data_IF_816215573834
#
_entry.id   IF_816215573834
#
_cell.length_a   1.000
_cell.length_b   1.000
_cell.length_c   1.000
_cell.angle_alpha   90.00
_cell.angle_beta   90.00
_cell.angle_gamma   90.00
#
_symmetry.space_group_name_H-M   'P 1'
#
loop_
_entity.id
_entity.type
_entity.pdbx_description
1 polymer ?
#
# COMPACT_ATOMS: atom_id res chain seq x y z
N UNK A 1 15.91 14.60 -4.59
CA UNK A 1 14.60 14.76 -3.99
C UNK A 1 14.69 15.40 -2.77
N UNK A 2 13.52 16.52 -2.18
CA UNK A 2 13.71 17.04 -1.13
C UNK A 2 13.02 16.18 0.08
N UNK A 3 13.72 16.51 1.38
CA UNK A 3 13.56 15.51 2.20
C UNK A 3 11.68 15.49 3.11
N UNK A 4 11.00 16.44 2.94
CA UNK A 4 9.56 17.09 2.40
C UNK A 4 8.96 16.32 1.70
N UNK A 5 9.24 16.12 0.38
CA UNK A 5 8.83 15.08 -0.70
C UNK A 5 8.83 13.33 -0.27
N UNK A 6 10.23 13.31 0.08
CA UNK A 6 10.56 11.84 0.54
C UNK A 6 9.77 11.28 2.01
N UNK A 7 9.75 12.21 3.01
CA UNK A 7 8.66 12.05 4.15
C UNK A 7 7.24 12.02 3.97
N UNK A 8 6.36 12.49 2.66
CA UNK A 8 5.50 12.59 2.43
C UNK A 8 4.98 11.38 1.41
N UNK A 9 5.81 10.96 0.97
CA UNK A 9 6.10 9.55 0.31
C UNK A 9 5.77 8.31 0.89
N UNK A 10 6.97 8.45 1.96
CA UNK A 10 7.00 7.63 3.21
C UNK A 10 5.83 7.92 4.07
N UNK A 11 5.28 8.69 4.47
CA UNK A 11 4.23 8.58 5.30
C UNK A 11 3.07 7.91 4.24
N UNK A 12 3.09 7.98 3.72
CA UNK A 12 1.69 8.27 2.21
C UNK A 12 1.98 6.36 2.02
N UNK A 13 3.37 5.84 1.85
CA UNK A 13 3.65 3.98 1.81
C UNK A 13 2.85 3.30 2.88
N UNK A 14 3.84 4.06 4.00
CA UNK A 14 3.21 3.55 5.56
C UNK A 14 1.83 3.51 5.86
N UNK A 15 0.85 4.60 5.79
CA UNK A 15 -0.41 4.28 5.81
C UNK A 15 -1.40 3.41 4.98
N UNK A 16 -0.63 3.35 3.43
CA UNK A 16 -1.00 2.69 2.80
C UNK A 16 -1.08 1.10 3.17
N UNK A 17 0.39 0.92 3.58
CA UNK A 17 0.48 -0.99 3.92
C UNK A 17 -0.25 -0.93 5.39
N UNK A 18 -0.98 0.53 6.45
CA UNK A 18 -1.58 -0.03 7.56
C UNK A 18 -2.78 -0.31 7.30
N UNK A 19 -3.40 0.05 5.81
CA UNK A 19 -5.10 0.23 5.69
C UNK A 19 -5.02 -1.03 5.24
N UNK A 20 -6.39 -1.77 6.13
CA UNK A 20 -6.82 -3.24 6.20
C UNK A 20 -7.25 -3.40 4.67
N UNK A 21 -6.90 -4.86 4.40
CA UNK A 21 -7.04 -5.73 2.87
C UNK A 21 -6.80 -7.32 3.02
N UNK A 22 -6.33 -7.38 1.90
CA UNK A 22 -5.91 -9.13 1.41
C UNK A 22 -4.95 -8.60 2.07
N UNK A 23 -4.18 -8.07 1.40
CA UNK A 23 -2.82 -8.34 1.89
C UNK A 23 -2.68 -8.52 2.97
N UNK A 24 -3.00 -7.94 4.27
CA UNK A 24 -2.74 -7.95 5.73
C UNK A 24 -3.23 -8.89 6.01
N UNK A 25 -4.84 -9.65 5.31
CA UNK A 25 -4.98 -10.68 5.71
C UNK A 25 -4.29 -11.92 5.34
N UNK A 26 -3.93 -12.05 4.31
CA UNK A 26 -2.45 -13.09 3.62
C UNK A 26 -1.54 -12.67 4.49
N UNK A 27 -0.73 -11.71 4.98
CA UNK A 27 0.46 -12.08 5.58
C UNK A 27 -0.21 -13.11 6.95
N UNK A 28 -1.27 -12.16 7.74
CA UNK A 28 -1.53 -12.83 8.85
C UNK A 28 -1.96 -14.11 9.30
N UNK A 29 -3.13 -14.93 8.00
CA UNK A 29 -3.24 -15.80 7.79
C UNK A 29 -1.99 -16.73 7.93
N UNK A 30 -0.65 -16.66 6.85
CA UNK A 30 0.08 -17.09 6.79
C UNK A 30 0.95 -17.25 8.34
N UNK A 31 1.59 -16.41 8.90
CA UNK A 31 1.78 -15.82 10.40
C UNK A 31 1.10 -16.81 11.51
N UNK A 32 -0.18 -17.00 11.25
CA UNK A 32 -1.05 -17.44 11.94
C UNK A 32 -1.25 -19.06 12.28
N UNK A 33 -1.00 -19.44 11.23
CA UNK A 33 -0.95 -20.63 10.52
C UNK A 33 0.75 -21.57 10.41
N UNK A 34 1.37 -20.88 9.71
CA UNK A 34 3.06 -21.70 9.84
C UNK A 34 3.93 -20.57 10.47
N UNK A 35 3.73 -19.85 12.06
CA UNK A 35 4.28 -19.26 12.05
C UNK A 35 5.51 -18.11 11.01
N UNK A 36 6.77 -17.40 12.49
CA UNK A 36 7.05 -16.39 11.66
C UNK A 36 7.51 -16.32 10.50
N UNK A 37 8.02 -17.58 9.58
CA UNK A 37 8.81 -17.98 8.81
C UNK A 37 8.00 -17.67 7.43
N UNK A 38 6.80 -18.39 7.34
CA UNK A 38 5.66 -18.11 6.93
C UNK A 38 5.20 -16.93 6.59
N UNK A 39 4.75 -16.14 7.81
CA UNK A 39 4.52 -14.92 7.62
C UNK A 39 5.56 -13.66 6.66
N UNK A 40 6.83 -13.89 7.11
CA UNK A 40 7.96 -13.22 6.71
C UNK A 40 8.41 -13.29 5.12
N UNK A 41 8.07 -14.74 4.67
CA UNK A 41 7.81 -15.52 3.36
C UNK A 41 6.79 -14.41 2.89
N UNK A 42 5.35 -14.34 3.24
CA UNK A 42 4.23 -14.01 2.50
C UNK A 42 4.81 -12.20 2.37
N UNK A 43 5.57 -11.94 3.51
CA UNK A 43 5.62 -9.85 3.43
C UNK A 43 6.74 -9.73 2.84
N UNK A 44 7.94 -10.49 2.77
CA UNK A 44 8.52 -9.92 1.69
C UNK A 44 8.40 -10.00 0.65
N UNK A 45 7.59 -11.55 0.06
CA UNK A 45 6.97 -11.65 -1.71
C UNK A 45 6.10 -10.18 -2.05
N UNK A 46 5.35 -10.47 -1.28
CA UNK A 46 4.46 -8.78 -1.15
C UNK A 46 4.72 -8.13 -0.84
N UNK A 47 5.78 -7.09 -0.85
CA UNK A 47 6.96 -6.25 -0.72
C UNK A 47 7.31 -5.95 -2.24
N UNK A 48 8.09 -7.12 -2.34
CA UNK A 48 8.56 -7.42 -4.14
C UNK A 48 7.78 -7.02 -4.97
N UNK A 49 6.34 -7.20 -4.63
CA UNK A 49 5.21 -7.00 -6.19
C UNK A 49 5.18 -5.51 -5.81
N UNK A 50 4.86 -4.85 -4.90
CA UNK A 50 5.02 -3.33 -4.42
C UNK A 50 5.69 -2.67 -5.05
N UNK A 51 6.75 -3.28 -5.03
CA UNK A 51 8.54 -2.30 -6.48
C UNK A 51 8.11 -2.43 -7.15
N UNK A 52 7.37 -3.57 -7.47
CA UNK A 52 7.48 -3.30 -8.88
C UNK A 52 6.20 -2.76 -9.60
N UNK A 53 4.67 -2.56 -8.82
CA UNK A 53 4.28 -1.80 -9.18
C UNK A 53 4.85 -0.02 -8.77
N UNK A 54 5.45 0.36 -7.79
CA UNK A 54 6.43 1.45 -8.12
C UNK A 54 6.77 1.51 -9.10
N UNK A 55 7.65 0.87 -9.70
CA UNK A 55 8.31 1.25 -11.02
C UNK A 55 7.82 1.04 -12.01
N UNK A 56 6.52 0.18 -12.71
CA UNK A 56 5.79 0.17 -13.78
C UNK A 56 5.31 1.30 -13.59
N UNK A 57 4.69 1.75 -12.34
CA UNK A 57 3.79 2.98 -12.22
C UNK A 57 4.65 4.53 -12.35
N UNK A 58 5.94 4.20 -11.71
CA UNK A 58 6.66 5.64 -12.12
C UNK A 58 7.36 5.58 -13.31
N UNK A 59 7.65 4.86 -14.08
CA UNK A 59 8.31 4.74 -15.27
C UNK A 59 7.49 4.90 -16.51
N UNK A 60 6.02 4.32 -16.77
CA UNK A 60 4.60 4.38 -17.12
C UNK A 60 3.89 5.65 -17.77
N UNK A 61 3.69 6.02 -15.85
CA UNK A 61 3.01 7.63 -15.45
C UNK A 61 3.42 8.30 -16.33
N UNK A 62 5.21 7.99 -16.63
CA UNK A 62 6.20 9.62 -17.25
C UNK A 62 6.18 9.79 -18.04
N UNK A 63 5.77 8.24 -19.15
CA UNK A 63 5.43 7.81 -20.60
C UNK A 63 4.46 8.93 -20.29
N UNK A 64 3.64 8.54 -19.87
CA UNK A 64 1.87 9.24 -20.24
C UNK A 64 2.02 10.88 -20.20
N UNK A 65 2.65 11.14 -18.95
CA UNK A 65 2.80 12.76 -19.13
C UNK A 65 3.42 13.63 -20.21
N UNK A 66 4.95 12.55 -20.41
CA UNK A 66 4.81 13.75 -21.65
C UNK A 66 4.62 13.23 -23.08
N UNK A 67 3.85 12.45 -22.56
CA UNK A 67 2.94 12.48 -24.83
C UNK A 67 1.02 12.88 -24.60
N UNK A 68 0.82 12.81 -23.09
CA UNK A 68 -0.40 13.84 -23.39
C UNK A 68 -0.80 14.21 -21.93
N UNK A 69 -0.99 15.13 -21.75
CA UNK A 69 -1.06 15.40 -20.28
C UNK A 69 -2.70 15.43 -19.76
N UNK A 70 -3.54 15.61 -20.96
CA UNK A 70 -4.63 15.02 -20.34
C UNK A 70 -5.04 13.86 -19.99
N UNK A 71 -4.50 12.89 -20.81
CA UNK A 71 -4.42 11.50 -20.41
C UNK A 71 -3.90 11.37 -18.93
N UNK A 72 -3.11 11.65 -18.28
CA UNK A 72 -2.20 11.48 -17.61
C UNK A 72 -3.49 12.17 -16.45
N UNK A 73 -3.94 13.44 -16.99
CA UNK A 73 -5.09 14.30 -15.34
C UNK A 73 -5.88 13.24 -15.49
N UNK A 74 -6.79 12.47 -16.31
CA UNK A 74 -7.96 11.99 -16.28
C UNK A 74 -7.18 10.49 -15.52
N UNK A 75 -6.26 9.95 -15.92
CA UNK A 75 -5.75 8.59 -15.29
C UNK A 75 -5.86 8.85 -13.67
N UNK A 76 -5.17 10.04 -13.37
CA UNK A 76 -4.48 11.24 -12.00
C UNK A 76 -6.27 11.23 -11.60
N UNK A 77 -7.04 11.75 -11.96
CA UNK A 77 -8.54 11.70 -11.01
C UNK A 77 -9.35 10.38 -10.65
N UNK A 78 -9.22 9.34 -12.17
CA UNK A 78 -10.02 8.03 -11.63
C UNK A 78 -9.21 7.57 -10.70
N UNK A 79 -7.98 8.29 -10.16
CA UNK A 79 -6.88 7.23 -8.99
C UNK A 79 -7.63 7.86 -7.79
N UNK A 80 -7.77 9.28 -7.81
CA UNK A 80 -8.25 9.94 -6.82
C UNK A 80 -9.34 9.50 -6.79
N UNK A 81 -10.05 9.71 -7.48
CA UNK A 81 -11.83 8.89 -7.21
C UNK A 81 -11.75 7.61 -6.16
N UNK A 82 -10.77 6.99 -6.89
CA UNK A 82 -10.48 5.48 -6.20
C UNK A 82 -10.02 5.58 -4.82
N UNK A 83 -9.03 6.44 -4.25
CA UNK A 83 -8.64 6.53 -2.85
C UNK A 83 -9.88 7.35 -1.91
N UNK A 84 -10.64 7.94 -2.71
CA UNK A 84 -11.51 8.75 -1.79
C UNK A 84 -12.74 7.38 -1.81
N UNK A 85 -12.98 6.98 -2.82
CA UNK A 85 -13.80 5.19 -2.08
C UNK A 85 -13.05 4.23 -1.07
N UNK A 86 -12.04 4.05 -1.38
CA UNK A 86 -11.21 3.52 -0.16
C UNK A 86 -10.86 3.67 1.26
N UNK A 87 -10.93 5.20 1.13
CA UNK A 87 -10.93 5.99 2.07
C UNK A 87 -12.47 6.20 3.10
N UNK A 88 -13.46 6.22 2.19
CA UNK A 88 -15.03 5.98 2.42
C UNK A 88 -15.15 4.85 3.38
N UNK A 89 -14.31 3.65 2.49
CA UNK A 89 -15.27 2.15 3.23
C UNK A 89 -13.73 2.08 4.27
N UNK A 90 -13.07 2.49 4.23
CA UNK A 90 -11.82 2.53 5.62
C UNK A 90 -12.76 3.07 6.90
N UNK A 91 -13.21 4.39 6.70
CA UNK A 91 -13.83 5.09 7.19
C UNK A 91 -15.18 4.21 8.12
N UNK A 92 -16.09 3.78 7.15
CA UNK A 92 -17.49 2.76 7.74
C UNK A 92 -16.90 1.45 8.30
N UNK A 93 -15.73 1.12 8.04
CA UNK A 93 -15.39 -0.60 8.54
C UNK A 93 -15.97 -0.66 9.80
N UNK A 94 -16.82 -1.56 9.54
CA UNK A 94 -17.56 -2.20 11.49
C UNK A 94 -16.39 -3.27 12.01
N UNK A 95 -15.75 -3.90 11.32
CA UNK A 95 -15.36 -5.31 11.40
C UNK A 95 -13.95 -5.09 12.27
N UNK A 96 -13.10 -3.88 11.20
CA UNK A 96 -11.69 -3.85 11.47
C UNK A 96 -10.99 -4.77 10.70
N UNK A 97 -9.52 -4.53 11.64
CA UNK A 97 -8.48 -5.95 11.18
C UNK A 97 -9.06 -7.07 11.59
N UNK A 98 -9.92 -7.11 12.80
CA UNK A 98 -10.56 -8.35 13.54
C UNK A 98 -11.06 -9.34 12.34
N UNK A 99 -11.39 -8.87 11.77
CA UNK A 99 -12.30 -9.54 10.50
C UNK A 99 -11.19 -10.97 9.88
N UNK A 100 -10.28 -10.16 9.92
CA UNK A 100 -9.23 -10.52 8.67
C UNK A 100 -8.07 -11.48 9.67
N UNK A 101 -8.11 -11.32 10.67
CA UNK A 101 -7.24 -12.42 11.70
C UNK A 101 -7.52 -13.48 11.67
N UNK A 102 -8.02 -14.64 10.71
CA UNK A 102 -8.49 -15.76 10.62
C UNK A 102 -7.47 -16.99 10.50
N UNK A 103 -7.78 -18.01 11.28
CA UNK A 103 -6.55 -19.47 10.99
C UNK A 103 -6.60 -19.91 9.61
N UNK A 104 -5.90 -19.85 8.85
CA UNK A 104 -5.83 -20.90 7.64
C UNK A 104 -4.75 -21.68 8.35
N UNK A 105 -5.00 -23.08 7.03
CA UNK A 105 -4.04 -23.73 7.46
C UNK A 105 -2.75 -23.73 6.96
N UNK A 106 -1.54 -24.84 7.45
CA UNK A 106 -0.18 -24.32 7.73
C UNK A 106 0.10 -25.08 6.23
N UNK A 107 1.03 -23.90 5.28
CA UNK A 107 1.25 -24.21 3.94
C UNK A 107 2.99 -24.08 4.04
N UNK A 108 3.74 -24.41 3.19
CA UNK A 108 5.02 -24.89 3.01
C UNK A 108 5.71 -23.13 2.81
N UNK A 109 6.33 -22.51 3.14
CA UNK A 109 7.28 -21.45 3.22
C UNK A 109 7.47 -20.99 1.32
N UNK A 110 7.33 -21.43 0.44
CA UNK A 110 7.31 -21.18 -1.04
C UNK A 110 5.71 -20.86 -1.36
N UNK A 111 4.76 -21.84 -0.70
CA UNK A 111 3.68 -21.59 -0.85
C UNK A 111 2.90 -20.34 -0.36
N UNK A 112 3.72 -19.74 1.05
CA UNK A 112 3.39 -18.59 1.77
C UNK A 112 3.97 -17.27 0.86
N UNK A 113 5.20 -17.44 0.34
CA UNK A 113 5.62 -16.96 -0.74
C UNK A 113 5.15 -16.53 -1.71
N UNK A 114 4.46 -17.13 -2.71
CA UNK A 114 3.40 -16.98 -3.50
C UNK A 114 2.25 -16.56 -3.62
N UNK A 115 1.50 -17.01 -2.74
CA UNK A 115 0.71 -16.29 -2.47
C UNK A 115 0.68 -14.72 -1.69
N UNK A 116 2.03 -14.20 -1.04
CA UNK A 116 2.37 -12.62 -0.51
C UNK A 116 2.16 -12.13 -2.03
N UNK A 117 2.96 -12.98 -2.75
CA UNK A 117 3.38 -12.09 -4.10
C UNK A 117 1.97 -12.00 -5.42
N UNK A 118 1.48 -13.35 -5.14
CA UNK A 118 0.47 -12.54 -6.10
C UNK A 118 -0.64 -11.87 -5.42
N UNK A 119 -0.97 -11.94 -4.73
CA UNK A 119 -2.06 -10.91 -3.53
C UNK A 119 -1.30 -9.32 -3.90
N UNK A 120 -0.59 -9.01 -3.80
CA UNK A 120 0.08 -7.79 -4.74
C UNK A 120 -0.24 -7.67 -5.81
N UNK A 121 0.69 -8.32 -7.01
CA UNK A 121 0.51 -8.63 -8.08
C UNK A 121 -0.98 -8.51 -8.82
N UNK A 122 -1.96 -8.83 -7.92
CA UNK A 122 -3.41 -9.33 -8.72
C UNK A 122 -4.19 -8.03 -8.10
N UNK A 123 -3.86 -7.14 -6.86
CA UNK A 123 -4.78 -6.63 -6.19
C UNK A 123 -4.90 -5.08 -6.84
N UNK A 124 -6.21 -4.96 -7.91
CA UNK A 124 -6.59 -3.64 -8.07
C UNK A 124 -6.65 -2.41 -7.22
N UNK A 125 -6.94 -2.48 -6.02
CA UNK A 125 -6.30 -1.28 -4.89
C UNK A 125 -5.59 -1.35 -4.96
N UNK A 126 -3.99 -2.23 -4.91
CA UNK A 126 -2.59 -1.85 -4.90
C UNK A 126 -2.28 -0.64 -6.43
N UNK A 127 -2.77 -1.14 -7.70
CA UNK A 127 -2.74 -0.96 -8.80
C UNK A 127 -3.26 0.85 -8.69
N UNK A 128 -4.67 0.99 -8.41
CA UNK A 128 -4.73 2.10 -8.23
C UNK A 128 -4.40 3.22 -7.34
N UNK A 129 -4.09 2.41 -6.34
CA UNK A 129 -3.38 3.27 -4.83
C UNK A 129 -2.26 3.65 -5.75
N UNK A 130 -1.54 2.89 -6.36
CA UNK A 130 0.36 3.62 -6.84
C UNK A 130 -0.33 4.73 -7.94
N UNK A 131 -1.21 4.16 -8.97
CA UNK A 131 -1.51 5.21 -9.62
C UNK A 131 -1.76 6.99 -9.69
N UNK A 132 -2.68 6.62 -8.48
CA UNK A 132 -2.75 8.25 -7.92
C UNK A 132 -2.01 8.50 -6.73
N UNK A 133 -1.27 7.81 -6.36
CA UNK A 133 0.20 8.20 -4.99
C UNK A 133 1.12 8.71 -6.24
N UNK A 134 1.95 8.62 -7.48
CA UNK A 134 2.89 8.41 -8.09
C UNK A 134 2.34 9.35 -9.11
N UNK A 135 1.41 9.98 -9.28
CA UNK A 135 0.61 10.78 -10.31
C UNK A 135 1.30 12.47 -9.68
N UNK A 136 1.47 12.39 -8.67
CA UNK A 136 2.06 13.27 -7.96
C UNK A 136 3.79 13.67 -7.49
N UNK A 137 4.22 12.27 -7.72
CA UNK A 137 5.62 12.17 -7.76
C UNK A 137 6.47 12.04 -8.68
N UNK A 138 5.77 11.76 -10.36
CA UNK A 138 6.41 11.91 -11.80
C UNK A 138 7.23 12.89 -11.77
N UNK A 139 6.66 13.91 -11.47
CA UNK A 139 7.84 15.21 -11.61
C UNK A 139 8.77 15.52 -10.90
N UNK A 140 9.11 14.26 -9.91
CA UNK A 140 9.83 15.06 -8.78
C UNK A 140 10.88 14.39 -8.81
N UNK A 141 11.75 13.32 -9.94
CA UNK A 141 13.04 13.16 -10.67
C UNK A 141 13.15 12.87 -12.07
N UNK A 142 14.03 13.25 -13.05
CA UNK A 142 14.90 13.03 -13.69
C UNK A 142 15.93 12.05 -13.43
N UNK A 143 16.61 12.41 -12.30
CA UNK A 143 17.21 11.58 -12.48
C UNK A 143 16.95 9.93 -11.25
N UNK A 144 17.94 9.02 -12.01
CA UNK A 144 18.12 7.82 -11.54
C UNK A 144 18.02 7.50 -10.06
N UNK A 145 18.49 8.48 -9.29
CA UNK A 145 18.83 8.42 -8.09
C UNK A 145 17.37 8.71 -7.08
N UNK A 146 17.22 9.51 -7.96
CA UNK A 146 15.30 9.95 -7.07
C UNK A 146 14.51 8.61 -7.89
N UNK A 147 14.03 8.44 -8.84
CA UNK A 147 13.60 7.21 -9.29
C UNK A 147 13.41 6.06 -8.32
N UNK A 148 15.21 5.59 -8.35
CA UNK A 148 15.33 4.40 -7.07
C UNK A 148 14.63 4.91 -5.97
N UNK A 149 14.63 5.86 -5.43
CA UNK A 149 14.53 5.97 -4.36
C UNK A 149 12.72 5.94 -3.81
N UNK A 150 12.04 6.85 -4.92
CA UNK A 150 10.56 6.71 -5.29
C UNK A 150 10.23 5.07 -4.92
N UNK A 151 11.23 3.78 -6.16
CA UNK A 151 10.35 2.88 -6.02
C UNK A 151 11.10 2.02 -4.59
N UNK A 152 11.97 2.49 -4.54
CA UNK A 152 12.79 1.47 -3.10
C UNK A 152 11.97 1.60 -2.02
N UNK A 153 11.63 3.30 -1.68
CA UNK A 153 10.92 3.59 -0.03
C UNK A 153 9.58 2.92 -0.30
N UNK A 154 8.57 2.67 -0.95
CA UNK A 154 7.42 1.64 -0.70
C UNK A 154 7.67 0.31 -0.64
N UNK A 155 8.43 -0.41 -0.96
CA UNK A 155 8.89 -1.93 -1.05
C UNK A 155 9.96 -1.81 0.19
N UNK A 156 10.50 -0.81 0.85
CA UNK A 156 10.90 -0.75 2.18
C UNK A 156 10.13 -1.17 2.95
N UNK A 157 8.69 -0.21 2.74
CA UNK A 157 8.23 0.78 3.73
C UNK A 157 6.97 -0.66 4.17
N UNK A 158 6.76 -1.15 3.06
CA UNK A 158 5.67 -2.33 2.83
C UNK A 158 6.33 -3.56 3.46
N UNK A 159 7.82 -3.98 3.55
CA UNK A 159 8.34 -4.49 3.73
C UNK A 159 8.39 -5.39 5.38
N UNK A 160 8.88 -3.83 5.82
CA UNK A 160 8.92 -3.46 7.21
C UNK A 160 8.07 -3.32 8.08
N UNK A 161 6.68 -3.21 7.68
CA UNK A 161 5.53 -2.85 8.09
C UNK A 161 4.91 -4.31 8.69
N UNK A 162 4.79 -5.25 7.27
CA UNK A 162 4.19 -6.56 7.52
C UNK A 162 5.52 -7.34 8.56
N UNK A 163 7.16 -7.32 8.44
CA UNK A 163 7.46 -7.51 9.52
C UNK A 163 7.14 -7.59 10.86
N UNK A 164 6.62 -6.17 10.74
CA UNK A 164 6.60 -5.42 12.05
C UNK A 164 5.30 -6.31 13.14
N UNK A 165 4.23 -6.60 11.66
CA UNK A 165 2.95 -7.39 12.17
C UNK A 165 2.89 -8.62 12.18
N UNK A 166 4.30 -8.86 11.10
CA UNK A 166 4.52 -10.45 11.62
C UNK A 166 4.83 -11.33 13.05
N UNK A 167 5.90 -10.24 13.20
CA UNK A 167 6.46 -10.13 15.22
C UNK A 167 5.25 -9.75 16.06
N UNK A 168 4.82 -8.50 15.84
CA UNK A 168 3.83 -8.98 17.20
C UNK A 168 2.38 -9.83 16.94
N UNK A 169 1.78 -10.48 15.93
CA UNK A 169 1.12 -11.13 15.26
C UNK A 169 1.22 -12.71 16.36
N UNK A 170 2.47 -13.10 16.81
CA UNK A 170 3.61 -13.82 16.88
C UNK A 170 3.08 -13.51 18.47
N UNK A 171 2.96 -13.17 18.87
CA UNK A 171 2.51 -12.74 20.45
C UNK A 171 1.41 -12.50 20.95
N UNK A 172 0.19 -13.21 21.64
CA UNK A 172 -0.87 -13.58 22.01
C UNK A 172 -1.45 -11.84 22.45
N UNK A 173 -0.77 -11.17 23.36
CA UNK A 173 -1.00 -10.14 23.88
C UNK A 173 -1.46 -9.10 23.25
N UNK A 174 -0.13 -8.91 21.88
CA UNK A 174 -0.62 -7.98 21.21
C UNK A 174 -1.66 -8.35 19.89
N UNK A 175 -1.83 -9.70 19.61
CA UNK A 175 -3.22 -9.94 18.98
C UNK A 175 -4.64 -9.25 19.27
N UNK A 176 -4.40 -9.17 20.58
CA UNK A 176 -5.62 -9.03 21.44
C UNK A 176 -5.58 -7.40 21.31
N UNK A 177 -4.44 -6.67 21.25
CA UNK A 177 -4.48 -4.85 21.80
C UNK A 177 -4.93 -4.92 19.76
N UNK A 178 -4.19 -5.48 18.93
CA UNK A 178 -5.02 -5.21 17.43
C UNK A 178 -5.90 -5.23 16.88
N UNK A 179 -6.38 -6.51 17.57
CA UNK A 179 -8.71 -6.63 17.38
C UNK A 179 -8.91 -5.08 18.26
N UNK A 180 -8.64 -4.73 19.50
CA UNK A 180 -8.99 -3.80 19.78
C UNK A 180 -8.96 -2.02 19.12
N UNK A 181 -8.03 -2.47 18.45
CA UNK A 181 -7.31 -1.24 17.84
C UNK A 181 -7.87 -0.76 16.62
N UNK A 182 -8.45 -1.71 16.03
CA UNK A 182 -8.35 -1.93 14.62
C UNK A 182 -8.94 -1.17 13.75
N UNK A 183 -10.39 -0.87 14.44
CA UNK A 183 -11.46 0.74 14.14
C UNK A 183 -10.47 1.84 13.97
N UNK A 184 -9.71 2.32 14.67
CA UNK A 184 -8.96 3.41 14.80
C UNK A 184 -7.98 3.45 13.64
N UNK A 185 -6.93 2.12 13.45
CA UNK A 185 -6.31 2.12 12.30
C UNK A 185 -7.09 2.46 10.82
N UNK A 186 -8.22 1.70 10.80
CA UNK A 186 -9.15 1.98 9.84
C UNK A 186 -9.44 3.33 9.69
N UNK A 187 -10.03 4.30 10.15
CA UNK A 187 -10.43 5.80 10.74
C UNK A 187 -9.01 6.14 10.29
N UNK A 188 -8.30 6.12 10.94
CA UNK A 188 -6.69 6.79 10.31
C UNK A 188 -6.35 7.01 8.79
N UNK A 189 -6.38 5.39 8.51
CA UNK A 189 -5.67 5.43 7.18
C UNK A 189 -7.15 5.87 6.00
N UNK A 190 -8.41 5.83 6.37
CA UNK A 190 -9.45 6.21 5.72
C UNK A 190 -9.38 7.61 5.47
N UNK A 191 -9.12 8.82 6.51
CA UNK A 191 -8.86 10.05 6.78
C UNK A 191 -8.36 10.25 5.81
N UNK A 192 -6.52 9.88 6.28
CA UNK A 192 -5.26 10.01 4.83
C UNK A 192 -6.10 9.71 3.28
N UNK A 193 -6.28 8.74 3.21
CA UNK A 193 -6.45 8.20 1.88
C UNK A 193 -7.86 9.18 1.22
N UNK A 194 -8.38 9.65 1.85
CA UNK A 194 -9.43 11.00 1.23
C UNK A 194 -8.28 12.22 1.62
N UNK A 195 -7.78 12.61 2.69
CA UNK A 195 -6.71 14.02 2.25
C UNK A 195 -6.01 13.58 1.08
N UNK A 196 -5.37 12.07 0.50
CA UNK A 196 -4.63 12.42 -0.65
C UNK A 196 -5.42 12.56 -1.68
N UNK A 197 -6.68 12.11 -2.09
CA UNK A 197 -7.84 11.92 -3.23
C UNK A 197 -7.97 13.69 -3.27
N UNK A 198 -8.01 14.11 -2.25
CA UNK A 198 -8.63 15.91 -2.37
C UNK A 198 -7.24 16.73 -3.24
N UNK A 199 -6.34 16.43 -2.34
CA UNK A 199 -4.36 16.90 -2.67
C UNK A 199 -4.15 16.75 -4.32
N UNK A 200 -4.99 15.49 -4.76
CA UNK A 200 -4.69 14.59 -6.12
C UNK A 200 -5.67 15.67 -7.34
N UNK A 201 -6.74 15.40 -6.78
CA UNK A 201 -7.68 16.80 -7.75
C UNK A 201 -7.58 17.92 -7.53
N UNK A 202 -6.86 18.81 -5.98
CA UNK A 202 -6.37 20.05 -6.42
C UNK A 202 -5.37 20.40 -7.45
N UNK A 203 -4.07 19.36 -7.24
CA UNK A 203 -2.85 19.98 -8.23
C UNK A 203 -3.76 19.70 -9.43
N UNK A 204 -4.58 18.69 -9.91
CA UNK A 204 -4.83 18.43 -11.75
C UNK A 204 -5.87 19.97 -11.71
N UNK A 205 -5.90 20.34 -10.61
CA UNK A 205 -7.45 21.89 -11.06
C UNK A 205 -6.64 22.61 -11.81
N UNK A 206 -5.17 22.76 -11.32
CA UNK A 206 -4.13 23.95 -11.83
C UNK A 206 -3.62 23.30 -13.25
N UNK A 207 -4.16 22.18 -13.72
CA UNK A 207 -3.66 22.07 -15.50
C UNK A 207 -4.89 21.82 -16.14
N UNK A 208 -6.42 22.72 -15.58
CA UNK A 208 -7.39 22.70 -16.31
C UNK A 208 -8.28 23.83 -16.77
#
# INVERSE_FOLDING_TARGET
MSLELWLSLFVICLLGAMSPGPSLATVTKHTLAGGRINGLAAAWAHSIGIGFYAFITVTGLAVVLHKSEALFSTISLCGAGYLAYLGYKSLTATDGIASTLEKGEAVSIKQSAKEGLLISLLSPKIALFFIALFSQFVAVGESAGAKVTVVMTPLIVDGLWYTFITLVLSSPIFLERLRNKGKLIDQISGVVLIALAIRVVWQNAEYL
#
